data_IF_727048531013
#
_entry.id   IF_727048531013
#
_cell.length_a   1.000
_cell.length_b   1.000
_cell.length_c   1.000
_cell.angle_alpha   90.00
_cell.angle_beta   90.00
_cell.angle_gamma   90.00
#
_symmetry.space_group_name_H-M   'P 1'
#
loop_
_entity.id
_entity.type
_entity.pdbx_description
1 polymer ?
#
# COMPACT_ATOMS: atom_id res chain seq x y z
N UNK A 1 5.47 2.69 73.16
CA UNK A 1 6.85 1.83 72.68
C UNK A 1 7.96 3.40 72.48
N UNK A 2 8.59 3.71 73.10
CA UNK A 2 9.82 5.02 72.86
C UNK A 2 10.83 4.36 72.28
N UNK A 3 10.82 4.79 70.59
CA UNK A 3 11.86 4.70 69.96
C UNK A 3 13.06 5.97 70.35
N UNK A 4 14.05 5.28 70.99
CA UNK A 4 15.26 6.57 71.40
C UNK A 4 15.74 6.17 70.27
N UNK A 5 16.17 7.37 69.56
CA UNK A 5 16.76 7.88 68.56
C UNK A 5 18.42 8.07 69.44
N UNK A 6 19.12 7.53 68.55
CA UNK A 6 20.86 7.89 69.39
C UNK A 6 20.98 8.77 68.16
N UNK A 7 21.02 9.96 68.69
CA UNK A 7 21.69 11.39 68.11
C UNK A 7 23.18 10.94 68.37
N UNK A 8 23.69 10.83 67.17
CA UNK A 8 25.04 10.58 66.98
C UNK A 8 25.68 12.63 67.06
N UNK A 9 25.99 12.89 67.77
CA UNK A 9 26.37 14.39 68.02
C UNK A 9 27.82 14.27 67.62
N UNK A 10 27.85 15.30 66.18
CA UNK A 10 29.56 15.32 65.78
C UNK A 10 30.16 16.01 66.57
N UNK A 11 31.37 15.62 66.60
CA UNK A 11 32.29 15.56 67.42
C UNK A 11 32.59 17.00 67.61
N UNK A 12 32.64 18.19 66.76
CA UNK A 12 33.01 19.41 67.07
C UNK A 12 31.87 20.23 67.60
N UNK A 13 30.56 19.43 68.00
CA UNK A 13 29.20 19.88 68.52
C UNK A 13 29.61 20.27 70.06
N UNK A 14 30.07 21.49 70.38
CA UNK A 14 30.28 21.74 72.04
C UNK A 14 29.07 21.44 73.07
N UNK A 15 27.67 21.82 72.41
CA UNK A 15 26.84 21.79 73.52
C UNK A 15 26.23 20.26 73.29
N UNK A 16 25.61 20.39 74.78
CA UNK A 16 24.62 18.83 75.20
C UNK A 16 23.04 19.17 74.64
N UNK A 17 22.76 18.01 73.55
CA UNK A 17 21.50 18.36 73.18
C UNK A 17 20.44 17.66 74.40
N UNK A 18 19.21 18.05 74.42
CA UNK A 18 18.46 18.04 75.80
C UNK A 18 16.59 17.10 75.00
N UNK A 19 16.09 16.69 75.53
CA UNK A 19 14.91 16.68 75.18
C UNK A 19 13.98 17.90 74.78
N UNK A 20 13.53 18.11 73.80
CA UNK A 20 12.39 19.04 73.79
C UNK A 20 10.94 19.50 75.27
N UNK A 21 11.34 18.72 76.14
CA UNK A 21 10.87 18.71 77.58
C UNK A 21 11.92 19.79 78.68
N UNK A 22 13.18 19.46 78.20
CA UNK A 22 13.89 20.29 79.08
C UNK A 22 14.00 22.01 78.10
N UNK A 23 14.19 22.91 79.54
CA UNK A 23 14.11 24.51 79.62
C UNK A 23 15.36 24.54 78.66
N UNK A 24 15.57 24.76 77.56
CA UNK A 24 16.84 24.83 77.41
C UNK A 24 16.74 26.44 76.44
N UNK A 25 17.70 27.21 75.92
CA UNK A 25 17.57 28.30 75.21
C UNK A 25 16.93 28.82 74.17
N UNK A 26 16.42 27.43 73.26
CA UNK A 26 15.41 27.43 72.46
C UNK A 26 14.42 26.48 72.04
N UNK A 27 14.17 26.13 73.54
CA UNK A 27 12.67 25.34 74.12
C UNK A 27 11.57 25.59 73.31
N UNK A 28 11.03 26.83 72.98
CA UNK A 28 10.12 27.45 73.06
C UNK A 28 9.96 27.32 71.07
N UNK A 29 10.96 27.20 70.26
CA UNK A 29 10.68 27.34 69.21
C UNK A 29 10.92 25.84 68.58
N UNK A 30 11.44 25.14 69.58
CA UNK A 30 11.91 23.75 69.29
C UNK A 30 10.09 23.06 69.02
N UNK A 31 9.57 23.84 70.06
CA UNK A 31 7.75 23.13 70.39
C UNK A 31 6.84 23.95 68.84
N UNK A 32 7.02 24.83 69.02
CA UNK A 32 6.33 25.93 67.74
C UNK A 32 6.50 25.41 66.22
N UNK A 33 7.39 24.30 65.89
CA UNK A 33 7.61 23.98 64.66
C UNK A 33 6.73 23.51 63.97
N UNK A 34 5.91 24.14 63.38
CA UNK A 34 4.82 24.35 62.07
C UNK A 34 4.21 23.00 61.99
N UNK A 35 3.27 22.45 62.37
CA UNK A 35 2.55 21.48 62.19
C UNK A 35 1.66 21.66 61.02
N UNK A 36 2.27 20.92 59.55
CA UNK A 36 1.56 20.96 58.18
C UNK A 36 0.39 20.12 58.42
N UNK A 37 -1.12 20.98 58.56
CA UNK A 37 -2.35 19.83 58.42
C UNK A 37 -2.55 19.34 58.22
N UNK A 38 -3.08 18.37 57.98
CA UNK A 38 -3.49 17.00 56.42
C UNK A 38 -4.28 18.04 55.91
N UNK A 39 -5.43 18.96 56.29
CA UNK A 39 -6.24 19.32 55.48
C UNK A 39 -5.99 20.07 54.22
N UNK A 40 -6.65 19.80 53.01
CA UNK A 40 -5.83 20.04 51.70
C UNK A 40 -6.12 21.57 51.56
N UNK A 41 -4.68 22.23 51.03
CA UNK A 41 -4.80 23.64 50.45
C UNK A 41 -5.66 24.26 50.08
N UNK A 42 -5.86 25.66 50.13
CA UNK A 42 -7.22 26.58 49.29
C UNK A 42 -6.93 25.77 48.53
N UNK A 43 -8.52 26.12 47.49
CA UNK A 43 -8.97 25.66 46.48
C UNK A 43 -8.76 26.73 45.16
N UNK A 44 -8.51 26.80 44.11
CA UNK A 44 -7.88 27.46 42.89
C UNK A 44 -9.53 28.21 43.12
N UNK A 45 -9.18 29.45 42.81
CA UNK A 45 -10.74 30.01 42.10
C UNK A 45 -11.69 28.93 41.28
N UNK A 46 -10.90 28.92 40.21
CA UNK A 46 -11.20 27.80 39.10
C UNK A 46 -12.07 26.48 39.39
N UNK A 47 -11.63 26.26 40.78
CA UNK A 47 -12.44 24.90 41.70
C UNK A 47 -13.74 25.55 42.25
N UNK A 48 -13.72 26.62 42.67
CA UNK A 48 -14.81 27.47 43.17
C UNK A 48 -15.90 27.48 42.44
N UNK A 49 -15.63 28.05 41.38
CA UNK A 49 -16.46 28.78 40.49
C UNK A 49 -16.83 27.63 39.55
N UNK A 50 -15.65 26.53 39.05
CA UNK A 50 -16.33 25.42 37.81
C UNK A 50 -17.48 24.69 39.01
N UNK A 51 -18.47 24.55 38.28
CA UNK A 51 -19.57 23.10 38.86
C UNK A 51 -19.96 22.34 37.39
N UNK A 52 -19.08 21.03 38.02
CA UNK A 52 -19.27 20.11 36.80
C UNK A 52 -20.63 19.78 37.18
N UNK A 53 -21.86 20.11 35.92
CA UNK A 53 -22.85 19.66 35.71
C UNK A 53 -23.23 18.25 34.84
N UNK A 54 -22.64 17.17 35.59
CA UNK A 54 -22.94 15.79 35.09
C UNK A 54 -23.69 15.27 34.04
N UNK A 55 -25.08 16.08 34.33
CA UNK A 55 -26.32 15.65 33.37
C UNK A 55 -26.19 16.67 32.28
N UNK A 56 -25.20 18.01 32.42
CA UNK A 56 -25.51 18.75 31.65
C UNK A 56 -25.35 18.66 30.23
N UNK A 57 -25.82 17.36 29.22
CA UNK A 57 -25.93 17.09 27.84
C UNK A 57 -26.07 18.70 27.43
N UNK A 58 -25.13 18.70 26.03
CA UNK A 58 -26.01 20.23 24.90
C UNK A 58 -27.24 19.42 24.71
N UNK A 59 -27.78 20.36 24.11
CA UNK A 59 -29.36 19.70 23.65
C UNK A 59 -29.01 19.86 22.04
N UNK A 60 -29.00 18.32 21.88
CA UNK A 60 -28.47 18.04 20.39
C UNK A 60 -29.70 18.24 19.36
N UNK A 61 -31.01 18.45 19.52
CA UNK A 61 -31.73 19.16 18.50
C UNK A 61 -31.53 20.64 18.27
N UNK A 62 -31.05 21.64 19.41
CA UNK A 62 -30.72 22.78 19.10
C UNK A 62 -29.21 22.62 18.13
N UNK A 63 -28.64 22.06 18.52
CA UNK A 63 -27.04 21.67 18.22
C UNK A 63 -27.45 20.99 16.48
N UNK A 64 -28.15 20.40 16.11
CA UNK A 64 -28.35 19.94 14.96
C UNK A 64 -29.40 21.31 14.28
N UNK A 65 -30.24 22.04 14.60
CA UNK A 65 -30.95 23.15 13.97
C UNK A 65 -29.43 23.96 13.88
N UNK A 66 -28.90 24.05 14.54
CA UNK A 66 -27.90 25.41 14.33
C UNK A 66 -27.14 24.96 12.97
N UNK A 67 -26.44 23.44 12.79
CA UNK A 67 -25.55 22.87 12.02
C UNK A 67 -26.46 23.27 10.40
N UNK A 68 -27.18 22.53 10.60
CA UNK A 68 -28.23 22.89 9.09
C UNK A 68 -28.81 24.21 8.84
N UNK A 69 -28.74 25.46 10.00
CA UNK A 69 -28.73 26.51 9.41
C UNK A 69 -27.69 26.77 8.70
N UNK A 70 -26.30 26.23 9.70
CA UNK A 70 -25.18 27.09 8.98
C UNK A 70 -24.42 26.18 7.73
N UNK A 71 -25.00 25.21 7.17
CA UNK A 71 -24.64 24.35 6.26
C UNK A 71 -24.60 25.03 4.77
N UNK A 72 -24.78 26.48 5.26
CA UNK A 72 -25.31 27.09 3.73
C UNK A 72 -25.70 26.79 2.49
N UNK A 73 -25.62 27.31 1.65
CA UNK A 73 -25.93 26.87 -0.03
C UNK A 73 -24.60 25.87 -0.44
N UNK A 74 -25.88 24.80 -1.32
CA UNK A 74 -24.78 23.79 -2.02
C UNK A 74 -23.45 24.57 -3.36
N UNK A 75 -22.68 23.78 -3.06
CA UNK A 75 -21.09 24.18 -4.17
C UNK A 75 -21.59 24.22 -5.33
N UNK A 76 -22.46 23.51 -6.07
CA UNK A 76 -23.27 23.19 -7.02
C UNK A 76 -24.05 24.90 -7.68
N UNK A 77 -25.28 25.33 -6.62
CA UNK A 77 -25.38 26.39 -7.49
C UNK A 77 -24.99 27.59 -7.48
N UNK A 78 -23.72 27.60 -6.76
CA UNK A 78 -22.94 28.36 -6.60
C UNK A 78 -21.79 28.58 -7.76
N UNK A 79 -21.49 27.47 -7.95
CA UNK A 79 -19.65 26.95 -9.13
C UNK A 79 -20.55 26.02 -10.27
N UNK A 80 -21.73 25.64 -10.19
CA UNK A 80 -22.05 24.73 -11.64
C UNK A 80 -22.21 26.11 -12.14
N UNK A 81 -22.32 25.97 -13.84
CA UNK A 81 -22.78 26.54 -15.04
C UNK A 81 -23.71 25.70 -15.97
N UNK A 82 -24.67 26.22 -16.67
CA UNK A 82 -26.00 25.66 -17.15
C UNK A 82 -26.07 23.94 -16.76
N UNK A 83 -25.93 24.10 -15.64
CA UNK A 83 -26.49 22.54 -15.21
C UNK A 83 -25.40 21.51 -15.57
N UNK A 84 -24.74 21.57 -16.24
CA UNK A 84 -23.56 20.64 -16.64
C UNK A 84 -23.71 19.19 -15.92
N UNK A 85 -23.84 18.42 -16.28
CA UNK A 85 -23.21 16.87 -15.41
C UNK A 85 -21.75 16.97 -15.38
N UNK A 86 -21.65 16.62 -14.20
CA UNK A 86 -19.95 16.32 -13.96
C UNK A 86 -19.12 15.73 -14.75
N UNK A 87 -19.84 14.96 -15.06
CA UNK A 87 -18.94 13.60 -15.85
C UNK A 87 -18.78 14.15 -17.72
N UNK A 88 -19.41 15.32 -18.04
CA UNK A 88 -19.61 15.89 -19.48
C UNK A 88 -17.95 15.44 -19.48
N UNK A 89 -17.13 16.18 -19.11
CA UNK A 89 -15.55 16.34 -19.66
C UNK A 89 -14.43 15.54 -18.72
N UNK A 90 -14.52 14.42 -18.99
CA UNK A 90 -13.96 12.87 -18.65
C UNK A 90 -12.96 12.45 -19.42
N UNK A 91 -13.35 13.28 -20.72
CA UNK A 91 -11.78 12.89 -21.72
C UNK A 91 -11.37 13.75 -22.26
N UNK A 92 -9.89 13.63 -22.11
CA UNK A 92 -8.55 14.58 -22.50
C UNK A 92 -8.83 14.69 -23.73
N UNK A 93 -8.14 16.12 -24.56
CA UNK A 93 -7.95 16.42 -25.82
C UNK A 93 -6.94 15.30 -26.72
N UNK A 94 -5.93 14.65 -25.74
CA UNK A 94 -5.24 13.78 -26.27
C UNK A 94 -5.39 12.73 -26.42
N UNK A 95 -6.41 12.11 -25.49
CA UNK A 95 -7.37 10.50 -25.91
C UNK A 95 -8.34 10.89 -26.92
N UNK A 96 -9.11 12.01 -26.47
CA UNK A 96 -9.66 11.92 -27.81
C UNK A 96 -9.35 12.03 -29.26
N UNK A 97 -7.69 12.57 -29.87
CA UNK A 97 -7.02 12.80 -30.60
C UNK A 97 -6.69 11.46 -31.23
N UNK A 98 -5.49 10.62 -30.12
CA UNK A 98 -4.76 9.70 -30.53
C UNK A 98 -5.49 8.05 -30.20
N UNK A 99 -5.88 8.06 -29.42
CA UNK A 99 -7.11 6.94 -28.94
C UNK A 99 -8.24 6.58 -29.45
N UNK A 100 -8.79 7.67 -29.86
CA UNK A 100 -10.36 7.53 -30.14
C UNK A 100 -10.76 7.70 -31.64
N UNK A 101 -11.23 7.04 -32.58
CA UNK A 101 -11.39 7.83 -33.70
C UNK A 101 -12.96 8.36 -34.09
N UNK A 102 -12.62 9.81 -33.65
CA UNK A 102 -13.57 10.61 -34.18
C UNK A 102 -14.73 10.85 -33.33
N UNK A 103 -15.75 11.76 -33.45
CA UNK A 103 -16.84 12.27 -32.86
C UNK A 103 -17.81 11.85 -34.15
N UNK A 104 -18.38 10.78 -34.19
CA UNK A 104 -19.87 10.72 -34.69
C UNK A 104 -20.76 11.96 -35.38
N UNK A 105 -21.19 13.30 -34.41
CA UNK A 105 -21.84 14.25 -33.95
C UNK A 105 -21.24 15.13 -34.61
N UNK A 106 -20.01 15.00 -35.32
CA UNK A 106 -19.78 16.18 -36.16
C UNK A 106 -20.22 15.76 -38.08
N UNK A 107 -20.49 17.35 -38.50
CA UNK A 107 -20.34 17.11 -40.20
C UNK A 107 -18.85 16.62 -40.88
N UNK A 108 -19.19 15.99 -42.15
CA UNK A 108 -17.69 15.38 -42.22
C UNK A 108 -17.34 16.41 -43.13
N UNK A 109 -17.34 17.80 -43.56
CA UNK A 109 -16.75 18.55 -43.64
C UNK A 109 -16.90 20.10 -42.95
N UNK A 110 -15.70 20.68 -43.01
CA UNK A 110 -15.69 22.12 -41.69
C UNK A 110 -15.66 22.94 -42.94
N UNK A 111 -16.68 23.63 -42.54
CA UNK A 111 -16.79 25.45 -43.33
C UNK A 111 -16.48 26.78 -42.72
N UNK A 112 -15.95 27.31 -43.93
CA UNK A 112 -15.11 28.77 -43.14
C UNK A 112 -16.87 29.50 -42.78
N UNK A 113 -16.68 29.95 -41.64
CA UNK A 113 -17.11 31.12 -41.30
C UNK A 113 -16.70 32.32 -41.25
N UNK A 114 -16.95 33.39 -41.70
CA UNK A 114 -16.44 34.94 -42.11
C UNK A 114 -16.29 35.50 -41.15
N UNK A 115 -18.08 35.74 -39.82
CA UNK A 115 -18.51 36.34 -39.12
C UNK A 115 -17.41 35.52 -37.54
N UNK A 116 -16.94 34.64 -37.67
CA UNK A 116 -16.22 34.19 -36.42
C UNK A 116 -14.21 33.70 -37.25
N UNK A 117 -14.51 34.25 -38.35
CA UNK A 117 -12.66 33.85 -39.05
C UNK A 117 -12.61 32.37 -38.44
N UNK A 118 -13.07 31.86 -38.47
CA UNK A 118 -12.38 30.36 -38.11
C UNK A 118 -13.35 29.46 -39.12
N UNK A 119 -12.84 28.15 -38.98
CA UNK A 119 -13.42 26.89 -39.71
C UNK A 119 -14.08 25.79 -38.51
N UNK A 120 -15.66 26.28 -39.21
CA UNK A 120 -16.79 24.94 -38.18
C UNK A 120 -16.83 24.40 -38.55
N UNK A 121 -17.73 22.97 -37.74
CA UNK A 121 -17.11 23.21 -36.56
C UNK A 121 -15.79 22.61 -36.81
N UNK A 122 -15.11 23.34 -35.62
CA UNK A 122 -14.00 22.93 -34.69
C UNK A 122 -13.96 21.80 -34.36
N UNK A 123 -13.00 20.21 -33.81
CA UNK A 123 -13.25 19.37 -33.09
C UNK A 123 -13.43 19.62 -32.22
N UNK A 124 -12.68 21.00 -31.26
CA UNK A 124 -12.80 21.35 -29.77
C UNK A 124 -13.69 21.81 -29.45
N UNK A 125 -15.21 22.10 -30.25
CA UNK A 125 -16.19 22.93 -29.99
C UNK A 125 -17.14 21.89 -29.73
N UNK A 126 -16.84 20.79 -29.86
CA UNK A 126 -17.94 19.61 -29.86
C UNK A 126 -17.29 18.29 -28.67
N UNK A 127 -16.99 18.45 -27.63
CA UNK A 127 -16.09 17.85 -26.69
C UNK A 127 -16.95 16.38 -26.71
N UNK A 128 -16.35 15.24 -26.75
CA UNK A 128 -16.89 13.63 -26.85
C UNK A 128 -17.84 13.27 -25.25
N UNK A 129 -19.04 12.94 -25.55
CA UNK A 129 -19.79 13.11 -24.29
C UNK A 129 -20.09 11.35 -23.58
N UNK A 130 -18.59 11.25 -24.10
CA UNK A 130 -18.59 9.33 -24.20
C UNK A 130 -17.78 9.10 -22.54
N UNK A 131 -18.40 8.21 -21.77
CA UNK A 131 -17.64 7.74 -20.81
C UNK A 131 -16.04 7.39 -20.88
N UNK A 132 -15.14 8.17 -20.13
CA UNK A 132 -13.38 7.97 -19.88
C UNK A 132 -12.70 6.95 -20.39
N UNK A 133 -12.00 6.67 -21.24
CA UNK A 133 -11.16 5.61 -21.67
C UNK A 133 -10.22 5.13 -20.08
N UNK A 134 -11.08 3.78 -19.65
CA UNK A 134 -10.55 3.04 -19.16
C UNK A 134 -9.91 1.87 -19.31
N UNK A 135 -8.78 1.87 -19.53
CA UNK A 135 -7.85 0.76 -20.08
C UNK A 135 -7.38 -0.37 -18.95
N UNK A 136 -8.78 -0.51 -18.49
CA UNK A 136 -8.97 -1.96 -17.50
C UNK A 136 -8.54 -1.35 -16.43
N UNK A 137 -8.04 -0.26 -15.41
CA UNK A 137 -7.26 0.32 -14.63
C UNK A 137 -8.25 0.06 -13.56
N UNK A 138 -9.63 0.24 -13.48
CA UNK A 138 -10.59 0.04 -12.48
C UNK A 138 -10.51 -0.90 -12.16
N UNK A 139 -10.31 -1.97 -13.34
CA UNK A 139 -10.95 -3.51 -12.92
C UNK A 139 -9.85 -4.08 -12.16
N UNK A 140 -8.36 -3.34 -12.60
CA UNK A 140 -7.12 -4.20 -11.94
C UNK A 140 -7.30 -3.22 -10.64
N UNK A 141 -7.38 -2.31 -10.08
CA UNK A 141 -7.80 -1.35 -8.70
C UNK A 141 -8.97 -2.32 -7.98
N UNK A 142 -10.12 -2.22 -8.30
CA UNK A 142 -10.91 -3.30 -8.18
C UNK A 142 -10.55 -4.44 -7.30
N UNK A 143 -9.79 -5.20 -8.10
CA UNK A 143 -9.04 -6.33 -7.48
C UNK A 143 -8.09 -6.40 -6.37
N UNK A 144 -7.38 -5.36 -6.64
CA UNK A 144 -6.37 -5.56 -5.81
C UNK A 144 -6.98 -4.88 -4.32
N UNK A 145 -7.94 -3.92 -4.45
CA UNK A 145 -8.60 -3.42 -3.03
C UNK A 145 -9.46 -5.06 -2.56
N UNK A 146 -10.03 -5.46 -3.22
CA UNK A 146 -10.50 -7.27 -2.79
C UNK A 146 -9.81 -7.70 -2.40
N UNK A 147 -8.48 -7.97 -2.46
CA UNK A 147 -7.17 -8.24 -2.20
C UNK A 147 -6.54 -7.94 -1.11
N UNK A 148 -7.03 -6.34 -1.06
CA UNK A 148 -6.21 -5.67 0.48
C UNK A 148 -7.45 -6.30 1.38
N UNK A 149 -8.60 -6.09 1.58
CA UNK A 149 -9.37 -6.52 1.91
C UNK A 149 -9.79 -7.91 2.49
N UNK A 150 -8.89 -8.78 1.96
CA UNK A 150 -8.98 -10.07 2.46
C UNK A 150 -7.85 -10.15 3.56
N UNK A 151 -7.99 -10.34 5.10
CA UNK A 151 -7.33 -10.46 6.22
C UNK A 151 -6.92 -12.10 5.58
N UNK A 152 -6.09 -12.72 4.87
CA UNK A 152 -5.59 -13.72 5.01
C UNK A 152 -4.32 -13.67 6.02
N UNK A 153 -3.93 -14.40 6.94
CA UNK A 153 -2.65 -14.69 7.50
C UNK A 153 -1.69 -15.52 7.15
N UNK A 154 -1.42 -15.32 6.27
CA UNK A 154 -0.50 -16.24 5.25
C UNK A 154 1.13 -15.45 5.46
N UNK A 155 2.07 -16.47 5.66
CA UNK A 155 3.63 -16.39 5.50
C UNK A 155 3.63 -15.81 4.34
N UNK A 156 4.86 -15.41 4.07
CA UNK A 156 5.32 -14.57 2.46
C UNK A 156 5.52 -15.96 2.21
N UNK A 157 5.67 -16.62 2.91
CA UNK A 157 6.24 -17.89 1.92
C UNK A 157 5.22 -19.10 1.62
N UNK A 158 4.12 -18.73 2.23
CA UNK A 158 2.97 -19.71 1.47
C UNK A 158 2.55 -18.55 0.64
N UNK A 159 2.67 -17.15 0.53
CA UNK A 159 1.75 -17.13 -0.66
C UNK A 159 2.81 -16.57 -1.71
N UNK A 160 4.20 -17.08 -1.85
CA UNK A 160 5.17 -16.84 -2.83
C UNK A 160 5.28 -18.14 -3.48
N UNK A 161 5.00 -19.71 -2.94
CA UNK A 161 4.98 -20.65 -3.28
C UNK A 161 3.80 -20.99 -3.72
N UNK A 162 3.85 -20.61 -5.34
CA UNK A 162 2.36 -21.29 -6.38
C UNK A 162 2.99 -22.68 -6.36
N UNK A 163 1.47 -23.66 -5.12
CA UNK A 163 1.05 -24.96 -5.86
C UNK A 163 1.57 -25.19 -7.23
N UNK A 164 2.37 -26.05 -7.57
CA UNK A 164 2.23 -26.58 -8.79
C UNK A 164 0.76 -27.07 -9.47
N UNK A 165 0.51 -27.34 -10.59
CA UNK A 165 -1.28 -28.11 -10.88
C UNK A 165 -0.68 -29.34 -10.75
N UNK A 166 -1.75 -30.42 -10.10
CA UNK A 166 -0.93 -32.12 -10.35
C UNK A 166 -0.51 -32.79 -11.24
N UNK A 167 -0.78 -32.02 -12.50
CA UNK A 167 -0.14 -32.52 -14.12
C UNK A 167 0.99 -32.33 -14.02
N UNK A 168 1.44 -31.32 -13.05
CA UNK A 168 3.39 -31.13 -13.30
C UNK A 168 4.01 -32.19 -12.84
N UNK A 169 3.48 -32.80 -11.78
CA UNK A 169 3.47 -34.02 -10.95
C UNK A 169 3.56 -35.17 -11.39
N UNK A 170 3.06 -35.59 -12.68
CA UNK A 170 2.50 -36.64 -13.11
C UNK A 170 3.70 -37.33 -14.07
N UNK A 171 4.50 -36.06 -15.18
CA UNK A 171 4.91 -36.14 -16.75
C UNK A 171 7.00 -36.72 -16.22
N UNK A 172 6.22 -37.75 -16.86
CA UNK A 172 7.73 -38.70 -16.83
C UNK A 172 8.52 -38.31 -18.17
N UNK A 173 9.54 -37.74 -17.94
CA UNK A 173 10.21 -36.73 -19.14
C UNK A 173 11.25 -38.14 -19.48
N UNK A 174 10.87 -38.80 -20.39
CA UNK A 174 11.82 -39.07 -21.30
C UNK A 174 13.21 -38.48 -21.76
N UNK A 175 14.58 -38.96 -21.23
CA UNK A 175 14.91 -37.86 -21.53
C UNK A 175 15.32 -37.97 -23.72
N UNK A 176 14.89 -37.39 -24.35
CA UNK A 176 14.93 -37.88 -25.64
C UNK A 176 17.09 -37.32 -26.22
N UNK A 177 17.61 -37.79 -26.74
CA UNK A 177 18.60 -37.49 -27.24
C UNK A 177 18.48 -36.83 -28.71
N UNK A 178 18.95 -34.90 -28.92
CA UNK A 178 18.46 -34.88 -30.16
C UNK A 178 18.96 -35.85 -31.25
N UNK A 179 18.39 -35.74 -32.26
CA UNK A 179 18.27 -36.45 -33.75
C UNK A 179 19.68 -36.49 -34.38
N UNK A 180 20.49 -35.54 -34.07
CA UNK A 180 21.91 -35.72 -34.42
C UNK A 180 22.63 -36.91 -33.86
N UNK A 181 22.05 -37.19 -32.44
CA UNK A 181 22.69 -37.90 -31.49
C UNK A 181 22.10 -39.68 -31.84
N UNK A 182 20.68 -39.54 -32.12
CA UNK A 182 20.23 -40.62 -32.25
C UNK A 182 20.53 -41.94 -33.29
N UNK A 183 21.27 -43.04 -32.51
CA UNK A 183 21.28 -43.79 -33.39
C UNK A 183 20.18 -44.59 -34.04
N UNK A 184 19.01 -44.26 -33.53
CA UNK A 184 17.91 -44.85 -33.91
C UNK A 184 16.90 -44.03 -35.41
N UNK A 185 17.72 -42.95 -35.20
CA UNK A 185 17.18 -41.86 -36.24
C UNK A 185 18.00 -42.00 -37.60
N UNK A 186 18.99 -42.54 -37.57
CA UNK A 186 20.07 -42.41 -38.62
C UNK A 186 19.56 -43.62 -39.86
N UNK A 187 19.94 -43.08 -40.95
CA UNK A 187 19.02 -43.93 -42.10
C UNK A 187 20.50 -45.09 -42.12
N UNK A 188 21.61 -45.36 -42.29
CA UNK A 188 22.79 -45.93 -42.10
C UNK A 188 22.24 -46.78 -41.00
N UNK A 189 22.22 -46.93 -39.69
CA UNK A 189 21.67 -47.84 -39.23
C UNK A 189 20.75 -48.88 -38.98
N UNK A 190 19.85 -48.70 -39.64
CA UNK A 190 18.87 -49.28 -40.19
C UNK A 190 19.02 -50.32 -41.68
N UNK A 191 20.66 -50.33 -42.16
CA UNK A 191 21.02 -51.59 -43.20
C UNK A 191 22.51 -52.32 -42.04
N UNK A 192 21.82 -53.58 -41.98
CA UNK A 192 22.79 -54.61 -41.89
C UNK A 192 23.18 -55.30 -42.87
N UNK A 193 24.64 -55.25 -42.90
CA UNK A 193 24.75 -56.43 -43.82
C UNK A 193 25.27 -57.74 -43.48
N UNK A 194 24.75 -57.95 -42.06
CA UNK A 194 24.90 -59.48 -42.02
C UNK A 194 23.61 -60.00 -42.95
N UNK A 195 23.45 -61.05 -43.77
CA UNK A 195 22.37 -61.63 -44.24
C UNK A 195 21.57 -62.35 -43.28
N UNK A 196 22.29 -62.45 -41.62
CA UNK A 196 21.21 -63.40 -40.68
C UNK A 196 20.54 -62.49 -39.74
N UNK A 197 20.73 -60.87 -40.08
CA UNK A 197 20.34 -60.21 -39.44
C UNK A 197 19.39 -58.99 -39.88
N UNK A 198 19.57 -59.49 -41.12
CA UNK A 198 18.85 -58.24 -42.27
C UNK A 198 17.28 -57.98 -41.99
N UNK A 199 17.03 -56.64 -41.99
CA UNK A 199 16.26 -55.95 -41.63
C UNK A 199 16.09 -55.79 -39.65
N UNK A 200 17.10 -56.14 -38.87
CA UNK A 200 17.49 -55.37 -37.44
C UNK A 200 18.16 -54.62 -37.80
N UNK A 201 17.84 -53.31 -36.76
CA UNK A 201 18.34 -52.30 -36.55
C UNK A 201 19.68 -52.41 -35.97
N UNK A 202 20.57 -51.90 -36.19
CA UNK A 202 21.79 -52.11 -35.57
C UNK A 202 22.35 -50.80 -34.81
N UNK A 203 22.58 -50.78 -33.60
CA UNK A 203 22.59 -49.42 -32.50
C UNK A 203 24.25 -49.27 -32.56
N UNK A 204 25.08 -48.81 -33.63
CA UNK A 204 26.05 -47.83 -33.56
C UNK A 204 26.00 -47.08 -32.78
N UNK A 205 26.91 -46.65 -32.11
CA UNK A 205 27.80 -45.58 -31.41
C UNK A 205 28.09 -44.57 -32.50
N UNK A 206 27.44 -42.91 -32.12
CA UNK A 206 27.81 -42.68 -33.71
C UNK A 206 29.07 -42.15 -33.36
N UNK A 207 29.96 -42.84 -34.45
CA UNK A 207 31.52 -42.33 -34.81
C UNK A 207 31.70 -40.80 -34.85
N UNK A 208 32.49 -40.29 -33.72
CA UNK A 208 32.44 -38.89 -33.96
C UNK A 208 33.99 -38.43 -34.83
N UNK A 209 33.03 -38.04 -36.48
CA UNK A 209 33.94 -37.38 -37.40
C UNK A 209 32.66 -36.51 -38.17
N UNK A 210 31.95 -35.37 -37.52
CA UNK A 210 31.56 -34.30 -37.96
C UNK A 210 32.89 -32.85 -37.45
N UNK A 211 33.92 -32.41 -38.20
CA UNK A 211 34.64 -31.25 -37.60
C UNK A 211 33.93 -30.21 -36.39
N UNK A 212 34.28 -30.24 -35.46
CA UNK A 212 33.79 -29.54 -34.28
C UNK A 212 34.12 -27.84 -35.27
N UNK A 213 33.44 -27.22 -36.47
CA UNK A 213 32.92 -25.59 -35.96
C UNK A 213 32.36 -25.81 -34.83
N UNK A 214 33.07 -24.93 -34.16
CA UNK A 214 31.98 -24.16 -32.87
C UNK A 214 30.37 -23.68 -33.30
N UNK A 215 29.76 -24.61 -32.86
CA UNK A 215 28.76 -24.03 -32.56
C UNK A 215 28.93 -24.31 -30.78
N UNK A 216 28.59 -22.34 -30.77
CA UNK A 216 28.20 -22.32 -29.24
C UNK A 216 27.25 -22.36 -29.16
N UNK A 217 27.23 -23.06 -27.74
CA UNK A 217 26.35 -23.13 -26.40
C UNK A 217 25.83 -21.98 -26.13
N UNK A 218 24.41 -21.60 -26.99
CA UNK A 218 24.20 -20.32 -26.55
C UNK A 218 22.80 -20.85 -25.50
N UNK A 219 23.11 -20.31 -23.96
CA UNK A 219 22.45 -21.01 -23.12
C UNK A 219 21.67 -19.77 -23.12
N UNK A 220 20.68 -20.11 -23.30
CA UNK A 220 19.18 -19.13 -23.15
C UNK A 220 18.58 -18.74 -21.83
N UNK A 221 19.31 -17.65 -21.31
CA UNK A 221 19.46 -16.92 -20.07
C UNK A 221 17.94 -16.97 -19.81
N UNK A 222 16.98 -16.91 -19.01
CA UNK A 222 15.54 -16.11 -19.08
C UNK A 222 15.39 -14.64 -18.93
N UNK A 223 15.02 -13.84 -19.31
CA UNK A 223 15.02 -12.58 -19.42
C UNK A 223 15.41 -12.12 -18.39
N UNK A 224 16.06 -10.77 -18.16
CA UNK A 224 16.55 -10.22 -17.15
C UNK A 224 14.76 -9.14 -16.75
N UNK A 225 13.93 -9.04 -15.76
CA UNK A 225 12.86 -8.07 -15.36
C UNK A 225 13.26 -6.54 -15.19
N UNK A 226 13.77 -6.01 -15.95
CA UNK A 226 14.11 -4.68 -15.53
C UNK A 226 13.17 -3.84 -14.94
N UNK A 227 12.43 -4.00 -14.09
CA UNK A 227 12.13 -3.12 -13.08
C UNK A 227 12.97 -1.91 -12.71
N UNK A 228 12.15 -0.84 -13.82
CA UNK A 228 12.65 0.68 -13.44
C UNK A 228 11.68 1.05 -12.22
N UNK A 229 12.04 1.10 -11.71
CA UNK A 229 11.18 2.09 -10.56
C UNK A 229 11.09 3.33 -10.72
N UNK A 230 10.63 4.12 -9.91
CA UNK A 230 10.38 5.60 -10.50
C UNK A 230 11.34 6.88 -10.58
#
# INVERSE_FOLDING_TARGET
MNSAKSYIDPCWRVEKRYSNRVLVGNWLEERKKFKRSLFPTSRSCQKIDFVPYAESKPNLIIGRAFKKKNEGLPKQLLLSHHGEPNHKHLVSAYDDHYTRHGNSALPPLRKFNGNKLNWIPEKSDYPIEEPPTNYGLLELKRKSWQEETSEDLRSVYSVSYVQPPPSAFAAIRYAVAPRALSSSLHQHNNINKNLALKNQKHLLVPDQRVGATMASLVVVMPPENNSLQP
#
